data_IF_969677681617
#
_entry.id   IF_969677681617
#
_cell.length_a   1.000
_cell.length_b   1.000
_cell.length_c   1.000
_cell.angle_alpha   90.00
_cell.angle_beta   90.00
_cell.angle_gamma   90.00
#
_symmetry.space_group_name_H-M   'P 1'
#
loop_
_entity.id
_entity.type
_entity.pdbx_description
1 polymer ?
#
# COMPACT_ATOMS: atom_id res chain seq x y z
N UNK A 1 30.41 -13.54 -14.47
CA UNK A 1 29.42 -12.99 -13.14
C UNK A 1 27.98 -13.95 -12.90
N UNK A 2 28.93 -15.23 -12.08
CA UNK A 2 28.38 -16.01 -11.60
C UNK A 2 26.90 -15.98 -10.89
N UNK A 3 25.79 -16.52 -11.27
CA UNK A 3 24.69 -16.08 -10.76
C UNK A 3 24.36 -17.12 -9.59
N UNK A 4 24.12 -16.76 -8.61
CA UNK A 4 24.24 -17.07 -7.21
C UNK A 4 22.69 -18.22 -7.15
N UNK A 5 23.51 -19.46 -7.01
CA UNK A 5 21.91 -20.45 -6.96
C UNK A 5 21.55 -20.37 -5.86
N UNK A 6 19.76 -20.27 -6.28
CA UNK A 6 18.82 -20.18 -5.17
C UNK A 6 18.83 -21.93 -4.33
N UNK A 7 18.45 -21.38 -3.47
CA UNK A 7 18.96 -22.53 -2.57
C UNK A 7 17.55 -23.31 -3.01
N UNK A 8 17.64 -24.90 -2.29
CA UNK A 8 16.55 -26.10 -2.52
C UNK A 8 15.20 -25.87 -2.06
N UNK A 9 14.56 -25.00 -1.10
CA UNK A 9 14.02 -24.32 -0.60
C UNK A 9 13.07 -23.64 -1.30
N UNK A 10 14.25 -22.56 -2.01
CA UNK A 10 13.40 -21.68 -2.78
C UNK A 10 13.07 -21.74 -4.26
N UNK A 11 13.81 -22.81 -4.72
CA UNK A 11 13.72 -23.99 -5.99
C UNK A 11 12.74 -24.50 -6.21
N UNK A 12 11.90 -25.45 -4.76
CA UNK A 12 10.82 -25.43 -5.02
C UNK A 12 9.82 -24.91 -4.70
N UNK A 13 9.88 -23.52 -3.94
CA UNK A 13 8.87 -22.47 -3.56
C UNK A 13 8.62 -22.13 -5.05
N UNK A 14 9.35 -21.46 -5.75
CA UNK A 14 9.21 -21.40 -7.43
C UNK A 14 8.62 -22.17 -8.31
N UNK A 15 8.99 -23.64 -8.19
CA UNK A 15 8.50 -25.14 -8.77
C UNK A 15 6.60 -24.71 -8.40
N UNK A 16 6.47 -24.61 -7.30
CA UNK A 16 5.47 -25.03 -6.73
C UNK A 16 4.49 -23.57 -7.18
N UNK A 17 5.12 -22.04 -7.10
CA UNK A 17 4.10 -20.95 -7.71
C UNK A 17 4.31 -21.16 -9.42
N UNK A 18 5.24 -21.93 -9.70
CA UNK A 18 4.70 -21.65 -11.39
C UNK A 18 3.72 -23.34 -11.64
N UNK A 19 3.56 -24.19 -10.95
CA UNK A 19 2.04 -25.01 -11.30
C UNK A 19 1.43 -24.78 -10.85
N UNK A 20 0.85 -23.94 -9.49
CA UNK A 20 0.21 -22.94 -9.66
C UNK A 20 -0.50 -22.06 -10.32
N UNK A 21 0.18 -21.40 -10.59
CA UNK A 21 0.10 -20.23 -11.81
C UNK A 21 -0.33 -20.98 -13.16
N UNK A 22 0.10 -21.95 -13.35
CA UNK A 22 -0.53 -23.09 -14.50
C UNK A 22 -1.76 -23.82 -14.19
N UNK A 23 -2.36 -23.62 -13.02
CA UNK A 23 -3.62 -24.17 -12.79
C UNK A 23 -4.46 -23.32 -12.52
N UNK A 24 -4.33 -22.12 -12.06
CA UNK A 24 -4.94 -20.88 -11.64
C UNK A 24 -5.01 -20.40 -13.37
N UNK A 25 -5.74 -20.58 -13.88
CA UNK A 25 -6.33 -19.24 -15.42
C UNK A 25 -7.09 -18.64 -14.65
N UNK A 26 -6.47 -17.19 -13.90
CA UNK A 26 -7.45 -15.97 -13.27
C UNK A 26 -8.70 -15.74 -14.14
N UNK A 27 -9.29 -15.26 -12.74
CA UNK A 27 -10.62 -15.44 -13.91
C UNK A 27 -10.63 -14.38 -15.28
N UNK A 28 -11.00 -15.13 -16.26
CA UNK A 28 -10.98 -14.74 -17.72
C UNK A 28 -12.43 -14.17 -18.15
N UNK A 29 -13.40 -14.51 -17.50
CA UNK A 29 -14.90 -13.83 -18.02
C UNK A 29 -14.87 -13.10 -17.32
N UNK A 30 -15.96 -12.17 -17.41
CA UNK A 30 -16.53 -10.15 -17.07
C UNK A 30 -17.18 -10.86 -15.90
N UNK A 31 -18.00 -11.93 -16.03
CA UNK A 31 -18.42 -12.30 -14.57
C UNK A 31 -17.62 -12.79 -13.32
N UNK A 32 -16.76 -13.70 -14.03
CA UNK A 32 -15.12 -14.15 -12.94
C UNK A 32 -14.40 -12.72 -12.07
N UNK A 33 -14.30 -12.31 -13.16
CA UNK A 33 -13.58 -10.87 -12.42
C UNK A 33 -14.32 -9.67 -11.32
N UNK A 34 -15.56 -9.77 -12.18
CA UNK A 34 -16.85 -8.96 -11.38
C UNK A 34 -16.45 -9.57 -9.91
N UNK A 35 -16.44 -11.30 -9.97
CA UNK A 35 -16.25 -12.08 -8.58
C UNK A 35 -15.64 -11.63 -7.66
N UNK A 36 -13.96 -11.81 -8.51
CA UNK A 36 -12.83 -11.54 -7.82
C UNK A 36 -12.53 -10.01 -7.42
N UNK A 37 -13.57 -9.16 -7.88
CA UNK A 37 -13.23 -7.34 -7.42
C UNK A 37 -13.67 -7.23 -6.28
N UNK A 38 -15.24 -8.46 -5.87
CA UNK A 38 -15.75 -8.12 -4.52
C UNK A 38 -14.87 -8.55 -3.21
N UNK A 39 -13.93 -9.34 -3.67
CA UNK A 39 -12.95 -10.08 -2.52
C UNK A 39 -12.24 -8.68 -1.86
N UNK A 40 -12.14 -7.67 -2.44
CA UNK A 40 -11.71 -6.45 -2.47
C UNK A 40 -12.74 -5.58 -1.35
N UNK A 41 -13.92 -6.22 -1.44
CA UNK A 41 -14.99 -5.54 -0.82
C UNK A 41 -15.25 -6.28 0.78
N UNK A 42 -14.66 -7.96 0.89
CA UNK A 42 -15.32 -8.63 2.04
C UNK A 42 -14.31 -8.25 2.99
N UNK A 43 -13.07 -7.26 2.63
CA UNK A 43 -12.33 -7.10 3.73
C UNK A 43 -11.82 -5.37 3.61
N UNK A 44 -12.20 -4.69 2.46
CA UNK A 44 -11.73 -3.37 2.47
C UNK A 44 -10.68 -3.25 2.77
N UNK A 45 -9.62 -3.82 2.52
CA UNK A 45 -7.92 -3.45 2.65
C UNK A 45 -7.38 -3.46 1.34
N UNK A 46 -7.78 -3.89 0.32
CA UNK A 46 -7.58 -2.99 -1.01
C UNK A 46 -8.78 -3.15 -2.46
N UNK A 47 -9.87 -2.87 -1.61
CA UNK A 47 -10.78 -2.04 -2.17
C UNK A 47 -10.36 -0.64 -2.86
N UNK A 48 -10.61 -0.69 -4.01
CA UNK A 48 -10.50 0.37 -5.26
C UNK A 48 -11.50 1.34 -4.73
N UNK A 49 -12.66 1.72 -3.75
CA UNK A 49 -13.69 1.87 -3.38
C UNK A 49 -13.44 1.92 -1.99
N UNK A 50 -13.80 2.76 -0.63
CA UNK A 50 -14.19 2.83 0.37
C UNK A 50 -15.65 2.57 0.64
N UNK A 51 -16.00 1.98 1.05
CA UNK A 51 -17.26 1.04 0.95
C UNK A 51 -18.27 2.55 1.70
N UNK A 52 -17.84 2.63 3.01
CA UNK A 52 -17.93 3.85 4.22
C UNK A 52 -17.92 5.07 3.89
N UNK A 53 -18.75 5.84 3.67
CA UNK A 53 -18.74 7.41 3.51
C UNK A 53 -18.21 8.13 4.67
N UNK A 54 -18.04 7.74 5.99
CA UNK A 54 -17.19 8.57 6.76
C UNK A 54 -15.69 8.22 6.22
N UNK A 55 -15.12 6.72 5.96
CA UNK A 55 -14.20 6.73 5.45
C UNK A 55 -13.72 7.28 4.31
N UNK A 56 -14.69 7.46 3.48
CA UNK A 56 -14.15 8.11 2.28
C UNK A 56 -14.15 9.75 2.32
N UNK A 57 -14.81 10.05 3.21
CA UNK A 57 -14.75 11.69 3.54
C UNK A 57 -13.37 11.92 4.42
N UNK A 58 -12.54 11.16 5.53
CA UNK A 58 -11.49 11.17 6.22
C UNK A 58 -10.42 10.87 5.36
N UNK A 59 -10.80 10.23 4.30
CA UNK A 59 -9.57 9.87 3.56
C UNK A 59 -9.37 11.53 2.68
N UNK A 60 -10.26 11.94 2.22
CA UNK A 60 -10.30 12.92 1.44
C UNK A 60 -9.76 14.26 2.13
N UNK A 61 -10.38 14.35 3.55
CA UNK A 61 -9.54 15.68 3.84
C UNK A 61 -8.02 15.65 4.40
N UNK A 62 -7.46 13.77 4.30
CA UNK A 62 -5.88 14.02 4.62
C UNK A 62 -5.79 13.92 3.37
N UNK A 63 -6.01 13.95 1.96
CA UNK A 63 -5.93 14.43 0.53
C UNK A 63 -5.56 15.76 1.02
N UNK A 64 -6.27 16.34 1.23
CA UNK A 64 -6.57 18.12 1.31
C UNK A 64 -5.15 18.39 2.04
N UNK A 65 -5.56 17.81 3.46
CA UNK A 65 -3.90 17.97 4.16
C UNK A 65 -2.87 18.25 3.81
N UNK A 66 -2.10 16.81 3.24
CA UNK A 66 -1.15 16.70 2.63
C UNK A 66 -0.71 17.58 1.32
N UNK A 67 -1.93 17.86 0.28
CA UNK A 67 -1.60 18.76 -0.66
C UNK A 67 -1.50 20.34 -0.21
N UNK A 68 -2.08 20.69 0.91
CA UNK A 68 -1.98 22.04 1.56
C UNK A 68 -0.48 22.16 1.75
N UNK A 69 -0.03 21.04 3.00
CA UNK A 69 1.25 21.01 2.94
C UNK A 69 2.80 20.24 2.26
N UNK A 70 2.13 19.95 1.74
CA UNK A 70 3.59 19.61 0.32
C UNK A 70 3.48 20.42 -0.34
N UNK A 71 2.35 20.79 -1.01
CA UNK A 71 2.48 21.95 -2.38
C UNK A 71 2.82 21.49 -3.67
N UNK A 72 2.03 20.00 -4.06
CA UNK A 72 2.85 19.33 -5.21
C UNK A 72 2.16 21.03 -6.38
N UNK A 73 3.67 20.52 -7.33
CA UNK A 73 3.92 21.76 -7.94
C UNK A 73 3.16 21.31 -9.63
N UNK A 74 3.27 19.84 -9.97
CA UNK A 74 3.10 19.16 -11.32
C UNK A 74 1.76 17.66 -10.58
N UNK A 75 1.01 17.57 -11.95
CA UNK A 75 0.36 16.35 -11.63
C UNK A 75 0.96 15.45 -11.53
N UNK A 76 2.34 15.01 -11.66
CA UNK A 76 2.74 13.65 -11.05
C UNK A 76 2.80 13.65 -9.45
N UNK A 77 3.48 14.88 -9.25
CA UNK A 77 3.28 15.17 -7.78
C UNK A 77 2.14 14.81 -6.98
N UNK A 78 1.39 15.58 -7.39
CA UNK A 78 -0.10 15.24 -7.16
C UNK A 78 -0.48 13.75 -6.86
N UNK A 79 -0.48 13.23 -7.68
CA UNK A 79 -0.56 11.66 -7.79
C UNK A 79 0.36 10.87 -7.00
N UNK A 80 1.48 11.81 -6.59
CA UNK A 80 2.19 10.84 -5.84
C UNK A 80 1.56 11.42 -3.82
N UNK A 81 1.22 12.82 -3.84
CA UNK A 81 0.35 12.84 -2.79
C UNK A 81 -0.63 12.13 -2.39
N UNK A 82 -1.55 11.97 -3.47
CA UNK A 82 -2.48 11.16 -2.95
C UNK A 82 -2.44 9.65 -2.50
N UNK A 83 -1.17 8.81 -3.20
CA UNK A 83 -0.97 7.45 -2.99
C UNK A 83 -0.30 7.52 -1.92
N UNK A 84 -0.03 8.39 -1.29
CA UNK A 84 1.07 8.72 0.52
C UNK A 84 -0.27 8.81 0.97
N UNK A 85 -0.95 9.53 0.85
CA UNK A 85 -2.73 9.69 1.92
C UNK A 85 -3.09 8.34 1.75
N UNK A 86 -3.08 7.67 0.80
CA UNK A 86 -4.25 5.94 0.74
C UNK A 86 -3.41 5.13 1.59
N UNK A 87 -2.03 5.30 1.48
CA UNK A 87 -1.12 4.41 2.26
C UNK A 87 -1.33 4.53 3.68
N UNK A 88 -0.71 5.78 4.02
CA UNK A 88 -1.01 6.03 5.69
C UNK A 88 -2.84 5.79 5.82
N UNK A 89 -3.58 6.22 5.26
CA UNK A 89 -4.89 5.47 5.21
C UNK A 89 -4.96 4.52 6.11
N UNK A 90 -4.16 3.08 4.85
CA UNK A 90 -4.49 2.00 4.93
C UNK A 90 -3.56 1.63 6.03
N UNK A 91 -2.40 2.12 6.80
CA UNK A 91 -1.70 1.67 7.64
C UNK A 91 -2.78 2.10 9.38
N UNK A 92 -2.84 2.90 9.23
CA UNK A 92 -4.18 2.99 10.13
C UNK A 92 -5.45 2.21 10.01
N UNK A 93 -5.86 2.00 9.07
CA UNK A 93 -6.99 1.14 8.75
C UNK A 93 -7.00 -0.35 9.45
N UNK A 94 -5.57 -0.55 9.03
CA UNK A 94 -4.54 -2.22 9.56
C UNK A 94 -4.77 -2.08 11.07
N UNK A 95 -4.08 -0.86 11.78
CA UNK A 95 -4.22 -0.89 13.34
C UNK A 95 -5.20 -1.15 13.79
N UNK A 96 -6.14 -0.27 13.22
CA UNK A 96 -7.91 -0.49 13.63
C UNK A 96 -8.50 -1.73 13.85
N UNK A 97 -8.05 -2.93 12.55
CA UNK A 97 -8.78 -3.65 12.32
C UNK A 97 -7.91 -5.06 13.09
N UNK A 98 -6.64 -4.47 13.55
CA UNK A 98 -5.69 -5.34 14.60
C UNK A 98 -6.46 -5.45 15.67
N UNK A 99 -6.52 -4.13 15.97
CA UNK A 99 -7.27 -3.98 17.59
C UNK A 99 -8.54 -4.56 17.92
N UNK A 100 -9.39 -4.46 16.47
CA UNK A 100 -10.53 -5.06 16.62
C UNK A 100 -10.78 -6.69 16.42
N UNK A 101 -9.76 -7.50 16.06
CA UNK A 101 -9.63 -8.69 16.11
C UNK A 101 -8.79 -9.52 17.73
N UNK A 102 -8.09 -8.92 18.08
CA UNK A 102 -7.66 -9.08 19.21
C UNK A 102 -9.07 -8.72 20.43
N UNK A 103 -10.10 -7.25 20.26
CA UNK A 103 -10.80 -7.14 21.47
C UNK A 103 -12.12 -8.61 20.71
N UNK A 104 -11.85 -8.86 19.83
CA UNK A 104 -13.12 -9.93 19.50
C UNK A 104 -12.39 -11.40 20.23
N UNK A 105 -11.24 -11.37 20.24
CA UNK A 105 -10.26 -12.86 20.50
C UNK A 105 -10.66 -12.72 22.19
N UNK A 106 -10.31 -11.71 22.59
CA UNK A 106 -10.42 -11.65 24.00
C UNK A 106 -11.63 -11.80 24.54
N UNK A 107 -12.91 -11.23 24.23
CA UNK A 107 -14.29 -11.67 24.21
C UNK A 107 -14.36 -13.29 24.14
N UNK A 108 -14.09 -13.92 23.99
CA UNK A 108 -14.01 -15.44 23.86
C UNK A 108 -13.34 -16.31 24.58
N UNK A 109 -11.45 -15.69 24.65
CA UNK A 109 -10.71 -15.89 25.78
C UNK A 109 -9.98 -14.98 26.44
N UNK A 110 -11.45 -14.61 27.59
CA UNK A 110 -10.83 -13.81 28.57
C UNK A 110 -9.56 -13.77 29.62
N UNK A 111 -8.99 -12.78 29.90
CA UNK A 111 -7.41 -13.05 30.41
C UNK A 111 -6.17 -13.51 29.61
N UNK A 112 -6.64 -14.21 28.54
CA UNK A 112 -5.43 -13.96 27.70
C UNK A 112 -5.06 -12.40 27.45
N UNK A 113 -3.56 -12.56 27.02
CA UNK A 113 -2.46 -11.74 26.32
C UNK A 113 -3.11 -11.72 24.58
N UNK A 114 -2.68 -10.96 23.71
CA UNK A 114 -2.74 -11.16 22.66
C UNK A 114 -2.10 -12.51 22.09
N UNK A 115 -0.95 -12.69 22.36
CA UNK A 115 0.29 -13.53 22.07
C UNK A 115 -0.55 -14.82 22.21
N UNK A 116 -1.08 -15.22 23.14
CA UNK A 116 -1.92 -16.30 23.60
C UNK A 116 -3.69 -16.36 22.89
N UNK A 117 -4.22 -15.37 22.44
CA UNK A 117 -5.00 -15.44 21.56
C UNK A 117 -4.47 -15.69 20.58
N UNK A 118 -3.67 -15.36 19.66
CA UNK A 118 -3.26 -16.29 18.38
C UNK A 118 -3.10 -17.67 18.27
N UNK A 119 -2.37 -17.97 19.71
CA UNK A 119 -2.50 -19.73 20.06
C UNK A 119 -3.52 -20.54 19.58
N UNK A 120 -4.72 -19.93 20.40
CA UNK A 120 -6.14 -20.03 21.07
C UNK A 120 -6.91 -19.97 19.94
N UNK A 121 -7.38 -19.14 19.30
CA UNK A 121 -8.14 -18.56 18.17
C UNK A 121 -7.49 -19.12 16.94
N UNK A 122 -7.48 -19.91 16.03
CA UNK A 122 -7.40 -20.07 15.05
C UNK A 122 -7.65 -18.92 14.20
N UNK A 123 -9.44 -18.07 13.75
CA UNK A 123 -9.58 -17.01 13.04
C UNK A 123 -8.81 -15.44 13.46
N UNK A 124 -8.71 -15.61 14.91
CA UNK A 124 -7.71 -14.24 15.11
C UNK A 124 -6.82 -14.30 14.70
N UNK A 125 -5.79 -15.97 14.17
CA UNK A 125 -4.35 -16.30 13.45
C UNK A 125 -4.66 -15.92 12.46
N UNK A 126 -5.47 -15.89 11.43
CA UNK A 126 -5.72 -15.95 9.89
C UNK A 126 -5.93 -14.79 9.88
N UNK A 127 -6.70 -14.05 10.53
CA UNK A 127 -6.81 -12.58 10.71
C UNK A 127 -5.42 -11.51 10.66
N UNK A 128 -5.39 -11.91 11.65
CA UNK A 128 -3.85 -10.99 11.91
C UNK A 128 -3.11 -11.04 10.92
N UNK A 129 -2.40 -12.55 10.38
CA UNK A 129 -1.81 -13.13 9.82
C UNK A 129 -1.75 -12.01 8.08
N UNK A 130 -3.40 -12.17 7.64
CA UNK A 130 -3.18 -11.05 6.74
C UNK A 130 -2.93 -9.27 6.85
N UNK A 131 -3.96 -9.02 7.81
CA UNK A 131 -3.28 -7.45 8.35
C UNK A 131 -1.75 -7.54 8.14
N UNK A 132 -1.00 -8.44 8.56
CA UNK A 132 0.18 -7.99 8.49
C UNK A 132 0.99 -7.89 7.11
N UNK A 133 0.45 -8.82 6.53
CA UNK A 133 0.80 -8.60 4.82
C UNK A 133 0.21 -7.17 4.27
N UNK A 134 -0.90 -6.80 4.78
CA UNK A 134 -1.85 -5.47 4.15
C UNK A 134 -0.41 -4.19 4.64
N UNK A 135 -0.45 -4.34 6.39
CA UNK A 135 0.39 -3.45 6.78
C UNK A 135 1.77 -3.63 5.64
N UNK A 136 2.57 -4.47 5.99
CA UNK A 136 3.76 -4.28 5.04
C UNK A 136 3.53 -3.97 3.67
N UNK A 137 2.37 -4.28 2.97
CA UNK A 137 2.01 -4.03 0.97
C UNK A 137 1.83 -2.08 1.60
N UNK A 138 0.91 -1.78 2.88
CA UNK A 138 0.68 -0.21 3.05
C UNK A 138 2.14 0.58 3.03
N UNK A 139 2.92 0.38 3.97
CA UNK A 139 4.13 0.59 4.46
C UNK A 139 5.08 0.77 2.81
N UNK A 140 5.25 -0.21 2.09
CA UNK A 140 5.93 -0.58 1.08
C UNK A 140 5.56 0.74 0.03
N UNK A 141 4.14 0.85 -0.34
CA UNK A 141 3.57 1.97 -0.95
C UNK A 141 4.10 3.70 -0.59
N UNK A 142 3.84 3.57 0.75
CA UNK A 142 4.32 5.05 0.89
C UNK A 142 5.81 4.86 1.02
N UNK A 143 6.67 4.33 1.35
CA UNK A 143 8.34 4.65 1.03
C UNK A 143 8.71 4.68 -0.39
N UNK A 144 7.50 3.95 -1.32
CA UNK A 144 7.89 3.78 -2.58
C UNK A 144 7.41 5.54 -3.14
N UNK A 145 6.34 5.32 -2.66
CA UNK A 145 5.68 7.01 -3.09
C UNK A 145 6.03 8.18 -2.58
N UNK A 146 6.67 8.31 -1.50
CA UNK A 146 7.91 9.27 -0.81
C UNK A 146 9.00 9.86 -1.43
N UNK A 147 9.52 8.40 -1.67
CA UNK A 147 10.92 8.28 -2.83
C UNK A 147 10.57 8.92 -4.01
N UNK A 148 9.38 8.35 -5.15
CA UNK A 148 9.30 8.92 -5.96
C UNK A 148 9.09 10.66 -6.03
N UNK A 149 7.96 10.92 -4.94
CA UNK A 149 7.99 12.64 -4.79
C UNK A 149 9.51 12.81 -5.04
N UNK A 150 10.18 12.99 -3.72
CA UNK A 150 11.73 13.41 -3.49
C UNK A 150 12.67 13.15 -5.16
N UNK A 151 11.87 12.56 -5.87
CA UNK A 151 13.11 11.86 -7.05
C UNK A 151 12.34 13.03 -7.85
N UNK A 152 11.28 13.36 -8.29
CA UNK A 152 10.51 14.29 -9.36
C UNK A 152 10.54 15.43 -8.76
N UNK A 153 10.87 15.65 -7.55
CA UNK A 153 11.39 17.31 -7.31
C UNK A 153 12.72 17.59 -7.47
N UNK A 154 13.52 16.67 -7.15
CA UNK A 154 15.17 16.73 -7.62
C UNK A 154 15.36 17.08 -8.90
N UNK A 155 14.69 16.30 -9.84
CA UNK A 155 15.01 16.23 -11.12
C UNK A 155 14.13 17.98 -11.55
N UNK A 156 13.31 18.60 -11.19
CA UNK A 156 12.91 19.75 -11.28
C UNK A 156 13.59 20.68 -11.02
N UNK A 157 14.67 20.85 -9.98
CA UNK A 157 15.38 21.68 -9.77
C UNK A 157 16.88 21.56 -10.34
N UNK A 158 17.24 20.58 -11.08
CA UNK A 158 18.21 20.69 -11.91
C UNK A 158 18.11 20.81 -13.49
N UNK A 159 16.31 20.93 -14.12
CA UNK A 159 16.11 21.30 -15.12
C UNK A 159 15.56 22.88 -15.32
N UNK A 160 15.44 23.78 -14.34
CA UNK A 160 15.70 24.70 -14.29
C UNK A 160 16.61 25.71 -15.26
N UNK A 161 15.82 25.81 -16.51
CA UNK A 161 16.84 26.40 -17.23
C UNK A 161 17.99 27.91 -16.75
N UNK A 162 19.11 27.50 -16.76
CA UNK A 162 20.09 28.51 -16.55
C UNK A 162 19.80 29.70 -17.72
N UNK A 163 19.34 30.72 -17.05
CA UNK A 163 19.75 32.13 -17.73
C UNK A 163 20.58 32.04 -17.73
N UNK A 164 21.56 32.09 -19.03
CA UNK A 164 22.89 32.92 -19.15
C UNK A 164 22.48 34.24 -19.55
N UNK A 165 22.95 35.20 -18.51
CA UNK A 165 22.56 36.62 -18.30
C UNK A 165 23.91 37.41 -19.20
N UNK A 166 24.87 36.44 -19.37
CA UNK A 166 26.10 36.89 -20.08
C UNK A 166 25.34 37.85 -21.78
N UNK A 167 24.27 37.35 -22.17
CA UNK A 167 24.28 37.58 -23.50
C UNK A 167 23.28 39.48 -23.35
N UNK A 168 23.27 39.79 -22.32
CA UNK A 168 22.54 41.40 -21.89
C UNK A 168 23.49 42.10 -21.75
N UNK A 169 24.65 41.99 -21.27
CA UNK A 169 25.60 42.82 -20.42
C UNK A 169 26.30 43.58 -22.17
N UNK A 170 25.85 42.99 -23.07
CA UNK A 170 26.90 43.88 -24.23
C UNK A 170 26.41 45.37 -25.27
N UNK A 171 25.46 45.55 -24.59
CA UNK A 171 24.66 47.22 -24.62
C UNK A 171 24.48 48.49 -23.79
N UNK A 172 25.46 48.56 -23.16
CA UNK A 172 26.34 50.38 -22.67
C UNK A 172 27.50 50.81 -22.87
#
# INVERSE_FOLDING_TARGET
MAGRKLSKARQAMAARSRANGAKSKGPVTAAGKARSSRNAETHGLTAALLTDPQERQRLQARIDALVADLKPATLLEHAMVERIAIALFRIERVARMESQNFAESSRRFPGQSDGECLYHDARCRQRFGLLVRYDGYAHAQLWRSLRRLQDLRKNASQNEPRIDFSLYESEV
#
